data_IF_393567602465
#
_entry.id   IF_393567602465
#
_cell.length_a   1.000
_cell.length_b   1.000
_cell.length_c   1.000
_cell.angle_alpha   90.00
_cell.angle_beta   90.00
_cell.angle_gamma   90.00
#
_symmetry.space_group_name_H-M   'P 1'
#
loop_
_entity.id
_entity.type
_entity.pdbx_description
1 polymer ?
#
# COMPACT_ATOMS: atom_id res chain seq x y z
N UNK A 1 -21.59 50.67 32.36
CA UNK A 1 -21.58 50.43 31.00
C UNK A 1 -20.01 50.07 31.11
N UNK A 2 -19.25 48.58 31.03
CA UNK A 2 -18.92 47.87 29.99
C UNK A 2 -17.18 48.35 29.13
N UNK A 3 -16.77 48.17 29.62
CA UNK A 3 -15.34 47.08 29.42
C UNK A 3 -14.24 48.08 27.83
N UNK A 4 -12.74 47.87 27.97
CA UNK A 4 -11.95 47.68 28.59
C UNK A 4 -10.94 48.26 27.44
N UNK A 5 -9.81 49.00 28.25
CA UNK A 5 -8.82 48.65 29.07
C UNK A 5 -7.81 47.21 28.49
N UNK A 6 -6.36 47.62 27.68
CA UNK A 6 -4.65 47.21 27.98
C UNK A 6 -5.20 45.78 27.10
N UNK A 7 -4.05 45.24 26.12
CA UNK A 7 -3.28 44.93 26.75
C UNK A 7 -1.99 44.49 25.37
N UNK A 8 -0.98 44.80 24.64
CA UNK A 8 -0.44 44.43 23.65
C UNK A 8 0.85 43.11 24.34
N UNK A 9 0.27 42.22 23.77
CA UNK A 9 1.22 41.01 24.68
C UNK A 9 1.98 40.55 23.07
N UNK A 10 2.89 41.54 22.90
CA UNK A 10 4.17 40.65 22.20
C UNK A 10 4.28 39.29 22.97
N UNK A 11 4.26 38.27 22.34
CA UNK A 11 4.85 37.03 22.63
C UNK A 11 5.95 36.51 21.89
N UNK A 12 7.16 36.74 21.95
CA UNK A 12 8.57 36.47 21.51
C UNK A 12 8.18 34.79 21.68
N UNK A 13 8.03 33.69 20.61
CA UNK A 13 8.00 32.55 20.93
C UNK A 13 9.48 32.60 19.98
N UNK A 14 10.35 32.45 20.27
CA UNK A 14 11.68 31.40 19.66
C UNK A 14 11.52 30.35 19.86
N UNK A 15 11.53 29.10 18.75
CA UNK A 15 11.55 27.74 18.99
C UNK A 15 13.07 27.65 17.99
N UNK A 16 13.70 26.58 18.59
CA UNK A 16 14.65 26.66 18.29
C UNK A 16 14.60 25.18 17.33
N UNK A 17 15.43 25.51 16.13
CA UNK A 17 16.62 24.70 15.20
C UNK A 17 16.27 23.05 16.08
N UNK A 18 15.51 22.24 15.96
CA UNK A 18 15.85 21.07 16.22
C UNK A 18 16.08 20.31 14.65
N UNK A 19 17.09 20.26 14.61
CA UNK A 19 18.01 19.14 13.25
C UNK A 19 17.90 18.11 13.76
N UNK A 20 16.77 16.91 13.15
CA UNK A 20 17.02 15.44 13.41
C UNK A 20 17.72 15.25 11.94
N UNK A 21 18.68 15.52 12.35
CA UNK A 21 19.89 14.70 11.11
C UNK A 21 19.71 13.55 11.78
N UNK A 22 19.14 12.44 11.04
CA UNK A 22 19.56 10.96 11.36
C UNK A 22 21.19 10.87 10.70
N UNK A 23 22.50 10.95 11.55
CA UNK A 23 23.53 10.56 10.93
C UNK A 23 23.23 9.20 11.39
N UNK A 24 23.09 8.39 10.09
CA UNK A 24 23.29 7.06 9.71
C UNK A 24 24.59 6.59 9.71
N UNK A 25 25.30 6.36 10.46
CA UNK A 25 27.10 5.42 10.88
C UNK A 25 27.11 4.93 10.09
N UNK A 26 28.01 4.16 9.36
CA UNK A 26 28.13 3.04 8.40
C UNK A 26 28.07 1.72 9.09
N UNK A 27 28.20 1.75 10.47
CA UNK A 27 28.20 0.75 11.51
C UNK A 27 26.59 0.05 11.50
N UNK A 28 25.20 0.70 11.31
CA UNK A 28 24.17 0.09 11.46
C UNK A 28 23.92 -0.66 10.62
N UNK A 29 24.49 -0.49 9.46
CA UNK A 29 23.77 -0.48 7.53
C UNK A 29 25.06 -2.15 7.59
N UNK A 30 26.04 -2.79 8.04
CA UNK A 30 26.98 -3.44 8.25
C UNK A 30 26.63 -4.25 8.83
N UNK A 31 26.10 -4.17 9.97
CA UNK A 31 25.40 -4.72 11.11
C UNK A 31 24.15 -5.74 10.62
N UNK A 32 23.18 -4.69 9.98
CA UNK A 32 21.84 -5.00 9.40
C UNK A 32 22.16 -6.22 8.03
N UNK A 33 23.38 -6.06 7.43
CA UNK A 33 23.58 -6.65 6.49
C UNK A 33 24.17 -8.42 6.84
N UNK A 34 24.78 -8.21 7.67
CA UNK A 34 25.10 -9.25 8.59
C UNK A 34 24.03 -10.10 8.97
N UNK A 35 23.09 -9.51 9.90
CA UNK A 35 22.08 -9.95 10.57
C UNK A 35 21.14 -11.06 9.15
N UNK A 36 20.85 -9.95 8.02
CA UNK A 36 20.06 -10.20 6.49
C UNK A 36 20.69 -11.89 6.40
N UNK A 37 22.22 -11.55 6.18
CA UNK A 37 23.28 -12.59 5.65
C UNK A 37 22.98 -13.98 6.38
N UNK A 38 22.82 -13.85 7.48
CA UNK A 38 23.07 -15.16 8.68
C UNK A 38 21.45 -15.34 8.75
N UNK A 39 20.33 -14.94 8.68
CA UNK A 39 19.05 -15.46 8.49
C UNK A 39 18.46 -15.66 7.06
N UNK A 40 19.19 -15.80 6.38
CA UNK A 40 19.00 -16.53 4.77
C UNK A 40 20.08 -16.77 4.84
N UNK A 41 21.08 -17.92 5.58
CA UNK A 41 21.85 -19.03 5.24
C UNK A 41 20.82 -19.99 6.76
N UNK A 42 20.63 -19.58 7.47
CA UNK A 42 19.72 -20.24 8.39
C UNK A 42 18.52 -20.89 7.95
N UNK A 43 17.80 -20.31 6.52
CA UNK A 43 16.56 -20.39 6.52
C UNK A 43 16.57 -21.31 4.96
N UNK A 44 18.10 -21.12 4.65
CA UNK A 44 18.87 -22.11 3.35
C UNK A 44 18.92 -23.38 4.12
N UNK A 45 19.44 -23.66 5.43
CA UNK A 45 19.61 -25.12 5.97
C UNK A 45 18.80 -25.22 6.42
N UNK A 46 17.36 -24.75 6.78
CA UNK A 46 16.17 -25.34 7.55
C UNK A 46 15.66 -25.71 5.63
N UNK A 47 15.58 -25.17 4.62
CA UNK A 47 14.97 -25.65 3.50
C UNK A 47 15.68 -26.81 3.01
N UNK A 48 16.72 -26.93 2.86
CA UNK A 48 17.56 -28.26 2.87
C UNK A 48 17.41 -29.13 3.72
N UNK A 49 17.11 -28.86 4.57
CA UNK A 49 16.81 -30.24 5.51
C UNK A 49 15.26 -30.98 5.91
N UNK A 50 14.63 -30.04 5.05
CA UNK A 50 13.25 -30.09 5.11
C UNK A 50 12.90 -31.19 3.32
N UNK A 51 14.05 -30.83 2.64
CA UNK A 51 14.30 -31.86 1.05
C UNK A 51 14.64 -32.62 1.49
N UNK A 52 15.56 -32.68 2.63
CA UNK A 52 16.41 -34.84 2.91
C UNK A 52 15.22 -35.62 3.46
N UNK A 53 14.10 -34.88 4.01
CA UNK A 53 13.11 -35.65 5.07
C UNK A 53 11.93 -36.19 4.22
N UNK A 54 11.85 -36.35 3.30
CA UNK A 54 10.84 -36.63 1.66
C UNK A 54 10.83 -37.53 0.99
N UNK A 55 11.67 -38.17 0.92
CA UNK A 55 12.57 -39.69 0.03
C UNK A 55 12.60 -40.83 0.62
N UNK A 56 11.88 -41.38 1.95
CA UNK A 56 12.58 -42.66 2.27
C UNK A 56 11.17 -43.17 3.46
N UNK A 57 9.77 -43.55 2.60
CA UNK A 57 9.12 -44.82 3.07
C UNK A 57 8.03 -45.10 2.30
N UNK A 58 8.62 -46.34 1.32
CA UNK A 58 7.76 -47.68 0.72
C UNK A 58 8.26 -48.81 0.93
N UNK A 59 7.71 -49.43 1.70
CA UNK A 59 6.96 -50.44 0.90
C UNK A 59 5.89 -50.97 1.63
N UNK A 60 5.18 -51.88 0.78
CA UNK A 60 3.67 -52.52 0.69
C UNK A 60 3.92 -54.35 1.18
N UNK A 61 2.84 -54.35 1.99
CA UNK A 61 2.27 -55.76 2.34
C UNK A 61 1.90 -56.26 3.66
N UNK A 62 0.46 -56.42 4.27
CA UNK A 62 -0.03 -57.20 5.10
C UNK A 62 0.99 -58.19 6.09
N UNK A 63 0.09 -57.74 7.37
CA UNK A 63 -0.97 -59.12 8.15
C UNK A 63 -1.36 -58.62 9.45
N UNK A 64 -2.67 -58.35 9.81
CA UNK A 64 -3.14 -58.95 11.22
C UNK A 64 -2.37 -58.20 12.19
N UNK A 65 -4.13 -57.75 13.18
CA UNK A 65 -4.07 -58.40 14.50
C UNK A 65 -5.09 -57.49 15.41
N UNK A 66 -6.37 -57.91 15.60
CA UNK A 66 -7.66 -57.03 16.58
C UNK A 66 -6.77 -56.44 17.49
N UNK A 67 -7.91 -54.99 17.30
CA UNK A 67 -8.95 -55.05 18.39
C UNK A 67 -8.08 -54.41 19.28
N UNK A 68 -8.12 -53.08 20.34
CA UNK A 68 -8.92 -52.40 21.31
C UNK A 68 -9.79 -51.49 21.16
N UNK A 69 -10.99 -51.72 21.74
CA UNK A 69 -12.11 -50.77 21.46
C UNK A 69 -12.05 -49.69 22.50
N UNK A 70 -11.98 -48.36 22.64
CA UNK A 70 -12.44 -47.57 23.90
C UNK A 70 -12.53 -46.24 23.23
N UNK A 71 -13.86 -45.48 23.64
CA UNK A 71 -14.16 -44.12 23.55
C UNK A 71 -13.72 -42.95 24.28
N UNK A 72 -13.14 -42.00 23.16
CA UNK A 72 -12.87 -40.79 23.70
C UNK A 72 -13.16 -39.71 22.99
N UNK A 73 -14.59 -38.74 23.09
CA UNK A 73 -14.60 -37.48 22.49
C UNK A 73 -15.05 -37.04 20.98
N UNK A 74 -16.08 -36.78 20.18
CA UNK A 74 -15.86 -36.29 19.14
C UNK A 74 -15.28 -35.22 18.57
N UNK A 75 -14.00 -35.49 18.83
CA UNK A 75 -12.70 -34.15 18.28
C UNK A 75 -13.22 -33.84 16.94
N UNK A 76 -14.33 -32.79 17.20
CA UNK A 76 -14.28 -31.67 15.89
C UNK A 76 -13.62 -31.11 15.35
N UNK A 77 -12.98 -31.90 14.26
CA UNK A 77 -11.82 -31.81 13.32
C UNK A 77 -12.65 -30.67 11.98
N UNK A 78 -11.96 -29.33 12.56
CA UNK A 78 -12.08 -28.55 11.94
C UNK A 78 -12.08 -28.84 10.56
N UNK A 79 -12.70 -28.43 9.19
CA UNK A 79 -12.71 -28.87 8.00
C UNK A 79 -11.90 -28.26 7.31
N UNK A 80 -10.70 -29.06 6.95
CA UNK A 80 -9.55 -28.42 6.05
C UNK A 80 -9.93 -27.77 4.72
N UNK A 81 -9.76 -26.67 5.17
CA UNK A 81 -10.31 -25.37 4.42
C UNK A 81 -9.11 -25.21 3.36
N UNK A 82 -9.19 -25.56 1.76
CA UNK A 82 -7.84 -24.73 0.88
C UNK A 82 -8.13 -23.46 0.53
N UNK A 83 -7.85 -22.16 0.47
CA UNK A 83 -8.04 -21.03 -0.36
C UNK A 83 -8.12 -21.51 -1.98
N UNK A 84 -8.32 -21.43 -2.67
CA UNK A 84 -8.17 -21.38 -3.88
C UNK A 84 -8.51 -19.86 -4.78
N UNK A 85 -7.72 -20.13 -5.68
CA UNK A 85 -7.97 -18.32 -6.01
C UNK A 85 -9.05 -18.14 -6.71
N UNK A 86 -9.52 -19.13 -7.06
CA UNK A 86 -10.64 -19.34 -7.91
C UNK A 86 -12.20 -18.15 -6.47
N UNK A 87 -11.91 -18.15 -5.52
CA UNK A 87 -12.46 -17.90 -4.61
C UNK A 87 -12.56 -16.37 -4.64
N UNK A 88 -11.78 -15.12 -5.30
CA UNK A 88 -11.45 -13.81 -5.00
C UNK A 88 -12.63 -13.47 -6.01
N UNK A 89 -13.15 -12.10 -5.02
CA UNK A 89 -14.22 -11.63 -5.59
C UNK A 89 -13.89 -10.56 -6.51
N UNK A 90 -14.73 -10.19 -7.47
CA UNK A 90 -14.61 -9.12 -8.26
C UNK A 90 -13.79 -7.81 -8.11
N UNK A 91 -14.31 -7.17 -7.11
CA UNK A 91 -13.90 -6.39 -6.31
C UNK A 91 -12.82 -6.32 -5.72
N UNK A 92 -11.95 -7.67 -4.98
CA UNK A 92 -10.65 -8.19 -5.11
C UNK A 92 -9.58 -7.93 -6.23
N UNK A 93 -10.35 -7.82 -7.28
CA UNK A 93 -9.50 -7.90 -8.51
C UNK A 93 -9.00 -6.75 -9.12
N UNK A 94 -10.57 -5.80 -8.61
CA UNK A 94 -10.49 -4.35 -8.96
C UNK A 94 -9.09 -3.71 -7.97
N UNK A 95 -9.39 -3.65 -6.85
CA UNK A 95 -8.72 -3.59 -5.81
C UNK A 95 -7.10 -3.38 -6.50
N UNK A 96 -6.96 -5.00 -6.58
CA UNK A 96 -5.39 -5.43 -7.15
C UNK A 96 -5.02 -4.56 -8.17
N UNK A 97 -5.55 -4.71 -9.13
CA UNK A 97 -5.44 -3.71 -10.17
C UNK A 97 -5.03 -1.68 -9.82
N UNK A 98 -6.16 -1.55 -9.10
CA UNK A 98 -6.11 -0.04 -8.53
C UNK A 98 -4.45 0.06 -7.88
N UNK A 99 -4.36 -0.84 -7.07
CA UNK A 99 -2.73 -1.46 -6.09
C UNK A 99 -1.76 -1.19 -6.85
N UNK A 100 -2.18 -1.96 -8.15
CA UNK A 100 -0.91 -1.57 -9.22
C UNK A 100 -0.84 -0.40 -9.71
N UNK A 101 -2.00 0.43 -10.00
CA UNK A 101 -1.82 1.58 -10.87
C UNK A 101 -1.65 2.57 -9.84
N UNK A 102 -1.54 2.51 -8.92
CA UNK A 102 -1.49 3.70 -7.75
C UNK A 102 0.62 3.15 -7.41
N UNK A 103 0.90 1.68 -6.96
CA UNK A 103 2.26 2.11 -6.90
C UNK A 103 3.09 2.28 -8.16
N UNK A 104 2.71 2.14 -9.80
CA UNK A 104 3.07 2.92 -10.90
C UNK A 104 3.33 4.43 -10.64
N UNK A 105 1.83 5.18 -10.28
CA UNK A 105 1.47 6.17 -10.10
C UNK A 105 2.62 7.39 -8.83
N UNK A 106 2.80 6.65 -8.17
CA UNK A 106 3.29 6.80 -7.20
C UNK A 106 4.98 6.72 -7.24
N UNK A 107 5.46 6.10 -8.44
CA UNK A 107 6.88 5.89 -8.78
C UNK A 107 7.04 7.38 -9.91
N UNK A 108 5.88 7.62 -10.46
CA UNK A 108 5.98 8.84 -11.84
C UNK A 108 5.74 10.17 -10.65
N UNK A 109 5.48 10.40 -9.48
CA UNK A 109 5.50 11.56 -8.51
C UNK A 109 6.79 11.98 -8.70
N UNK A 110 7.63 11.24 -8.38
CA UNK A 110 8.82 11.83 -8.22
C UNK A 110 8.89 12.21 -9.82
N UNK A 111 9.41 13.35 -10.27
CA UNK A 111 9.95 14.38 -11.52
C UNK A 111 10.98 13.97 -11.97
N UNK A 112 11.62 13.53 -13.07
CA UNK A 112 12.76 12.87 -13.70
C UNK A 112 13.71 14.48 -13.44
N UNK A 113 14.98 14.48 -13.41
CA UNK A 113 15.84 15.50 -13.47
C UNK A 113 15.54 16.19 -14.98
N UNK A 114 15.50 15.52 -15.81
CA UNK A 114 15.45 16.32 -16.99
C UNK A 114 13.81 17.00 -17.43
N UNK A 115 12.66 16.51 -16.93
CA UNK A 115 11.45 17.16 -16.77
C UNK A 115 11.48 18.27 -15.92
N UNK A 116 11.92 18.21 -14.46
CA UNK A 116 12.43 18.97 -13.85
C UNK A 116 13.23 20.56 -14.32
N UNK A 117 14.11 19.90 -15.14
CA UNK A 117 15.24 21.20 -15.53
C UNK A 117 14.21 21.83 -16.62
N UNK A 118 13.77 20.96 -17.85
CA UNK A 118 12.94 21.87 -18.89
C UNK A 118 11.28 22.29 -18.66
N UNK A 119 10.77 21.73 -17.29
CA UNK A 119 9.46 22.75 -16.54
C UNK A 119 9.76 23.16 -15.66
N UNK A 120 11.16 23.62 -15.52
CA UNK A 120 11.16 24.33 -14.16
C UNK A 120 10.24 25.59 -13.53
N UNK A 121 9.87 25.70 -12.33
CA UNK A 121 9.01 26.84 -12.23
C UNK A 121 9.12 28.11 -12.56
N UNK A 122 10.43 28.37 -12.50
CA UNK A 122 11.18 29.65 -13.09
C UNK A 122 11.02 29.61 -14.10
N UNK A 123 10.39 29.03 -15.36
CA UNK A 123 10.32 29.29 -16.51
C UNK A 123 9.59 29.93 -16.88
N UNK A 124 9.88 30.76 -18.09
CA UNK A 124 9.51 32.74 -18.64
C UNK A 124 8.19 32.51 -18.71
N UNK A 125 7.44 33.25 -18.21
CA UNK A 125 6.12 33.17 -18.12
C UNK A 125 5.58 33.09 -19.83
N UNK A 126 6.46 33.75 -20.56
CA UNK A 126 6.05 33.34 -22.20
C UNK A 126 6.22 31.49 -22.72
N UNK A 127 6.69 30.17 -21.51
CA UNK A 127 6.44 29.37 -22.04
C UNK A 127 4.81 29.15 -21.71
N UNK A 128 4.50 29.28 -20.56
CA UNK A 128 3.20 29.77 -20.07
C UNK A 128 2.03 30.17 -21.14
N UNK A 129 2.22 31.22 -21.68
CA UNK A 129 1.47 31.08 -22.60
C UNK A 129 1.19 30.45 -23.84
N UNK A 130 2.36 29.30 -24.19
CA UNK A 130 2.10 28.64 -25.35
C UNK A 130 1.21 27.13 -24.19
N UNK A 131 0.53 27.48 -23.23
CA UNK A 131 -0.16 26.38 -22.41
C UNK A 131 0.42 25.47 -21.60
N UNK A 132 1.86 25.65 -21.82
CA UNK A 132 2.96 24.40 -20.66
C UNK A 132 2.86 24.64 -19.60
N UNK A 133 2.32 23.28 -18.89
CA UNK A 133 2.33 23.39 -17.36
C UNK A 133 3.51 23.11 -16.51
N UNK A 134 4.24 23.83 -15.75
CA UNK A 134 5.61 23.74 -15.01
C UNK A 134 5.51 22.97 -14.46
N UNK A 135 6.80 21.79 -13.87
CA UNK A 135 6.64 20.30 -13.38
C UNK A 135 6.22 20.84 -11.92
N UNK A 136 6.56 22.07 -10.87
CA UNK A 136 5.59 21.92 -9.75
C UNK A 136 3.77 21.72 -10.09
N UNK A 137 3.21 21.90 -11.38
CA UNK A 137 1.97 21.93 -11.74
C UNK A 137 1.48 20.65 -11.50
N UNK A 138 2.50 19.59 -12.80
CA UNK A 138 2.50 18.39 -12.73
C UNK A 138 2.66 17.61 -11.96
N UNK A 139 3.18 17.71 -11.16
CA UNK A 139 3.41 17.20 -9.78
C UNK A 139 2.02 17.38 -8.86
N UNK A 140 2.02 17.99 -8.84
CA UNK A 140 0.20 18.93 -7.64
C UNK A 140 -0.82 17.87 -8.49
N UNK A 141 -0.98 17.69 -9.61
CA UNK A 141 -1.79 16.96 -10.36
C UNK A 141 -1.54 15.55 -10.42
N UNK A 142 -0.31 15.04 -10.60
CA UNK A 142 0.10 14.07 -10.37
C UNK A 142 0.08 13.26 -8.87
N UNK A 143 -0.07 13.88 -7.64
CA UNK A 143 -0.22 13.75 -6.38
C UNK A 143 -1.83 13.68 -5.87
N UNK A 144 -2.41 15.02 -6.62
CA UNK A 144 -3.78 14.62 -6.68
C UNK A 144 -4.52 13.57 -7.63
N UNK A 145 -4.52 12.75 -8.43
CA UNK A 145 -4.06 11.60 -9.14
C UNK A 145 -3.99 10.70 -8.30
N UNK A 146 -3.09 10.94 -7.32
CA UNK A 146 -2.63 9.35 -6.65
C UNK A 146 -3.63 9.27 -5.43
N UNK A 147 -4.02 10.48 -5.05
CA UNK A 147 -5.01 10.68 -3.60
C UNK A 147 -6.50 10.24 -4.17
N UNK A 148 -7.33 10.55 -5.37
CA UNK A 148 -8.21 10.26 -6.03
C UNK A 148 -8.28 8.61 -6.13
N UNK A 149 -7.25 7.70 -6.21
CA UNK A 149 -6.95 6.27 -7.11
C UNK A 149 -7.17 5.32 -5.01
N UNK A 150 -6.51 6.46 -4.37
CA UNK A 150 -6.08 5.98 -2.90
C UNK A 150 -8.16 6.16 -2.36
N UNK A 151 -8.61 7.11 -2.23
CA UNK A 151 -9.93 6.97 -1.99
C UNK A 151 -10.92 5.98 -2.84
N UNK A 152 -10.67 6.08 -4.32
CA UNK A 152 -11.41 4.87 -4.99
C UNK A 152 -11.36 2.99 -4.48
N UNK A 153 -9.97 3.21 -4.38
CA UNK A 153 -9.78 1.89 -3.92
C UNK A 153 -10.36 1.72 -1.88
N UNK A 154 -10.35 2.78 -1.80
CA UNK A 154 -11.14 2.85 0.06
C UNK A 154 -12.56 2.57 0.08
N UNK A 155 -13.05 2.94 -0.71
CA UNK A 155 -14.48 2.93 -1.62
C UNK A 155 -14.87 1.64 -2.14
N UNK A 156 -13.89 0.98 -2.73
CA UNK A 156 -14.33 -0.64 -3.16
C UNK A 156 -14.31 -1.63 -1.95
N UNK A 157 -13.08 -1.50 -1.16
CA UNK A 157 -12.95 -2.18 0.11
C UNK A 157 -14.68 -2.04 1.18
N UNK A 158 -14.75 -0.70 1.29
CA UNK A 158 -15.44 -0.25 1.92
C UNK A 158 -17.44 -0.92 1.07
N UNK A 159 -17.05 -1.39 -0.11
CA UNK A 159 -18.32 -2.04 -0.64
C UNK A 159 -18.48 -3.08 -0.12
N UNK A 160 -17.09 -4.21 -0.03
CA UNK A 160 -17.16 -5.57 0.56
C UNK A 160 -18.23 -5.73 2.15
N UNK A 161 -18.11 -4.56 2.64
CA UNK A 161 -18.73 -4.93 4.13
C UNK A 161 -19.89 -4.24 4.21
N UNK A 162 -20.61 -3.50 3.10
CA UNK A 162 -21.96 -2.95 3.12
C UNK A 162 -22.92 -4.19 3.27
N UNK A 163 -24.24 -3.68 3.83
CA UNK A 163 -25.20 -5.05 4.27
C UNK A 163 -26.28 -4.35 3.31
N UNK A 164 -26.56 -3.13 3.26
CA UNK A 164 -27.95 -2.62 2.45
C UNK A 164 -27.46 -2.02 1.06
N UNK A 165 -28.69 -2.50 0.07
CA UNK A 165 -28.83 -2.03 -0.86
C UNK A 165 -28.60 -0.54 -1.64
N UNK A 166 -29.02 0.25 -0.66
CA UNK A 166 -29.15 2.20 -0.44
C UNK A 166 -27.59 1.81 -0.57
N UNK A 167 -26.70 1.58 0.42
CA UNK A 167 -25.16 2.03 0.65
C UNK A 167 -24.78 1.23 -0.56
N UNK A 168 -24.84 0.55 -1.03
CA UNK A 168 -24.07 0.09 -2.01
C UNK A 168 -24.08 1.25 -3.61
N UNK A 169 -25.71 1.64 -3.50
CA UNK A 169 -25.81 2.45 -4.22
C UNK A 169 -25.54 4.02 -4.19
N UNK A 170 -25.20 4.36 -3.16
CA UNK A 170 -24.37 5.22 -2.31
C UNK A 170 -23.07 5.31 -3.03
N UNK A 171 -22.61 4.51 -2.58
CA UNK A 171 -20.95 4.29 -2.61
C UNK A 171 -20.47 4.24 -4.27
N UNK A 172 -21.18 3.83 -5.14
CA UNK A 172 -21.19 3.30 -6.76
C UNK A 172 -21.41 4.43 -7.01
N UNK A 173 -22.37 5.87 -6.46
CA UNK A 173 -22.36 7.10 -6.81
C UNK A 173 -21.21 7.65 -6.42
N UNK A 174 -20.51 7.56 -5.48
CA UNK A 174 -19.44 8.67 -5.23
C UNK A 174 -18.21 7.89 -5.83
N UNK A 175 -18.32 6.19 -5.92
CA UNK A 175 -16.90 6.01 -6.89
C UNK A 175 -17.23 6.35 -8.57
N UNK A 176 -18.48 6.88 -8.66
CA UNK A 176 -18.04 6.83 -10.69
C UNK A 176 -17.82 8.77 -10.27
N UNK A 177 -18.65 9.31 -9.23
CA UNK A 177 -17.62 10.90 -9.06
C UNK A 177 -16.30 10.83 -9.05
N UNK A 178 -15.71 10.06 -8.01
CA UNK A 178 -14.33 9.99 -8.56
C UNK A 178 -13.64 9.56 -9.55
N UNK A 179 -13.79 8.68 -10.22
CA UNK A 179 -13.85 8.01 -11.80
C UNK A 179 -13.88 9.18 -12.78
N UNK A 180 -14.81 10.10 -12.75
CA UNK A 180 -15.13 11.34 -13.39
C UNK A 180 -14.01 12.61 -12.86
N UNK A 181 -13.94 12.90 -11.49
CA UNK A 181 -12.89 13.44 -11.34
C UNK A 181 -11.72 13.35 -11.73
N UNK A 182 -11.40 11.88 -12.02
CA UNK A 182 -9.99 11.24 -11.87
C UNK A 182 -9.51 11.66 -13.66
N UNK A 183 -10.51 11.57 -14.81
CA UNK A 183 -10.83 11.80 -16.06
C UNK A 183 -10.73 13.13 -16.43
N UNK A 184 -11.43 14.07 -15.48
CA UNK A 184 -10.51 15.48 -16.06
C UNK A 184 -9.36 15.88 -15.60
N UNK A 185 -9.04 15.26 -14.30
CA UNK A 185 -7.77 15.52 -14.17
C UNK A 185 -6.62 14.73 -15.21
N UNK A 186 -7.13 14.16 -15.78
CA UNK A 186 -6.14 13.60 -17.16
C UNK A 186 -6.29 14.33 -18.39
N UNK A 187 -7.20 14.52 -18.32
CA UNK A 187 -7.77 15.22 -19.83
C UNK A 187 -7.16 16.78 -19.26
N UNK A 188 -7.30 17.27 -18.82
CA UNK A 188 -6.48 18.60 -18.24
C UNK A 188 -4.73 18.43 -18.05
N UNK A 189 -4.82 17.55 -18.08
CA UNK A 189 -2.74 17.00 -18.26
C UNK A 189 -2.33 16.56 -19.79
N UNK A 190 -3.32 16.44 -20.58
CA UNK A 190 -3.30 16.29 -22.23
C UNK A 190 -3.19 17.18 -23.09
#
# INVERSE_FOLDING_TARGET
MRLPILSVVALSLACPLAASASEESPETKAEQEARVKANLAEHAERRANKESAKDESRPDAEASAQASDEADEPTMMMPAFTVSSSRISELDIEIKKLNKEIERAKKKLKPSELDESLNSDDAPKVLAIFGGKTAGQRKSVAAERVNLMETERDILEAMKHVRTRKEEAELKEQLNAFKTMRRQLDEVLR
#
